data_IF_125458635126
#
_entry.id   IF_125458635126
#
_cell.length_a   1.000
_cell.length_b   1.000
_cell.length_c   1.000
_cell.angle_alpha   90.00
_cell.angle_beta   90.00
_cell.angle_gamma   90.00
#
_symmetry.space_group_name_H-M   'P 1'
#
loop_
_entity.id
_entity.type
_entity.pdbx_description
1 polymer ?
#
# COMPACT_ATOMS: atom_id res chain seq x y z
N UNK A 1 -65.68 19.68 -40.09
CA UNK A 1 -65.67 21.16 -39.98
C UNK A 1 -67.43 21.60 -39.17
N UNK A 2 -66.95 22.50 -38.19
CA UNK A 2 -66.62 23.78 -38.37
C UNK A 2 -66.00 24.15 -36.76
N UNK A 3 -65.25 25.08 -36.68
CA UNK A 3 -64.28 25.51 -35.48
C UNK A 3 -65.37 26.45 -34.79
N UNK A 4 -65.15 26.22 -33.72
CA UNK A 4 -65.69 27.70 -32.56
C UNK A 4 -64.53 28.00 -31.55
N UNK A 5 -64.51 29.27 -31.52
CA UNK A 5 -62.98 30.10 -30.91
C UNK A 5 -63.35 29.76 -29.31
N UNK A 6 -61.88 30.22 -28.43
CA UNK A 6 -61.47 29.87 -27.47
C UNK A 6 -61.90 31.20 -26.26
N UNK A 7 -62.06 30.56 -25.23
CA UNK A 7 -62.52 31.69 -24.18
C UNK A 7 -61.07 31.25 -23.02
N UNK A 8 -60.20 32.04 -23.47
CA UNK A 8 -59.07 32.51 -22.29
C UNK A 8 -59.43 33.22 -21.01
N UNK A 9 -59.65 31.93 -19.99
CA UNK A 9 -59.60 32.29 -18.63
C UNK A 9 -58.68 33.35 -18.05
N UNK A 10 -58.83 34.41 -17.78
CA UNK A 10 -57.33 35.50 -17.70
C UNK A 10 -56.81 35.18 -16.31
N UNK A 11 -55.59 34.66 -16.19
CA UNK A 11 -54.86 34.68 -15.24
C UNK A 11 -54.58 35.69 -14.55
N UNK A 12 -55.00 35.39 -13.42
CA UNK A 12 -54.51 36.57 -12.13
C UNK A 12 -53.58 36.42 -11.31
N UNK A 13 -53.00 37.63 -11.39
CA UNK A 13 -51.45 38.00 -10.91
C UNK A 13 -50.83 37.31 -9.49
N UNK A 14 -52.45 36.80 -8.56
CA UNK A 14 -52.43 36.67 -7.25
C UNK A 14 -52.07 34.91 -7.36
N UNK A 15 -51.85 34.22 -8.25
CA UNK A 15 -52.36 32.87 -7.79
C UNK A 15 -50.92 31.90 -8.22
N UNK A 16 -49.39 32.84 -8.25
CA UNK A 16 -48.53 31.91 -8.66
C UNK A 16 -46.96 32.20 -7.95
N UNK A 17 -47.83 32.32 -6.59
CA UNK A 17 -46.60 32.53 -5.19
C UNK A 17 -46.58 31.42 -4.28
N UNK A 18 -47.67 30.10 -4.23
CA UNK A 18 -47.78 29.49 -3.58
C UNK A 18 -46.82 27.95 -3.54
N UNK A 19 -46.56 27.54 -4.76
CA UNK A 19 -46.43 25.66 -5.10
C UNK A 19 -44.80 25.51 -5.53
N UNK A 20 -44.03 25.94 -4.89
CA UNK A 20 -42.36 25.99 -4.97
C UNK A 20 -41.30 25.79 -4.45
N UNK A 21 -41.80 25.87 -2.99
CA UNK A 21 -40.76 26.14 -2.18
C UNK A 21 -40.46 24.41 -0.88
N UNK A 22 -41.42 23.10 -1.22
CA UNK A 22 -41.45 22.03 -0.69
C UNK A 22 -41.24 21.27 -1.35
N UNK A 23 -40.38 21.11 -2.06
CA UNK A 23 -40.11 19.90 -2.92
C UNK A 23 -38.55 19.57 -2.66
N UNK A 24 -37.43 20.70 -2.25
CA UNK A 24 -36.20 20.13 -1.31
C UNK A 24 -36.42 19.72 0.09
N UNK A 25 -36.20 18.92 0.37
CA UNK A 25 -35.37 18.30 1.69
C UNK A 25 -35.46 16.85 2.24
N UNK A 26 -36.36 15.87 1.32
CA UNK A 26 -36.24 14.25 1.77
C UNK A 26 -35.90 13.55 0.60
N UNK A 27 -35.05 12.93 0.57
CA UNK A 27 -33.67 12.29 1.61
C UNK A 27 -32.92 11.48 1.32
N UNK A 28 -31.57 12.49 1.76
CA UNK A 28 -30.77 12.05 1.03
C UNK A 28 -30.09 10.55 2.26
N UNK A 29 -30.62 9.28 1.53
CA UNK A 29 -30.34 8.15 1.78
C UNK A 29 -28.82 7.78 2.16
N UNK A 30 -28.08 8.46 3.05
CA UNK A 30 -26.65 7.73 3.64
C UNK A 30 -26.96 6.36 3.96
N UNK A 31 -26.46 6.16 2.55
CA UNK A 31 -26.29 4.24 2.90
C UNK A 31 -25.30 4.12 3.79
N UNK A 32 -25.63 3.82 5.23
CA UNK A 32 -24.55 3.16 6.11
C UNK A 32 -23.38 2.25 5.77
N UNK A 33 -22.94 2.93 5.24
CA UNK A 33 -21.39 2.17 5.00
C UNK A 33 -20.99 1.57 6.56
N UNK A 34 -21.70 0.39 6.37
CA UNK A 34 -21.27 -0.43 7.81
C UNK A 34 -19.68 -0.77 7.61
N UNK A 35 -18.96 -0.14 8.64
CA UNK A 35 -17.74 0.04 8.93
C UNK A 35 -17.30 -1.39 9.59
N UNK A 36 -16.46 -2.57 8.81
CA UNK A 36 -16.12 -3.72 8.67
C UNK A 36 -14.93 -3.06 9.35
N UNK A 37 -15.13 -3.00 10.95
CA UNK A 37 -13.79 -3.05 11.68
C UNK A 37 -12.81 -4.07 11.44
N UNK A 38 -12.30 -4.34 9.84
CA UNK A 38 -11.65 -5.41 10.17
C UNK A 38 -10.54 -5.23 11.00
N UNK A 39 -10.26 -6.00 11.56
CA UNK A 39 -9.50 -6.80 13.11
C UNK A 39 -8.16 -6.20 12.27
N UNK A 40 -7.68 -5.28 12.90
CA UNK A 40 -6.40 -4.89 12.10
C UNK A 40 -5.31 -5.47 12.86
N UNK A 41 -5.13 -6.74 13.37
CA UNK A 41 -4.44 -7.43 13.51
C UNK A 41 -3.77 -8.60 12.67
N UNK A 42 -2.58 -7.77 12.23
CA UNK A 42 -1.89 -8.38 11.13
C UNK A 42 -1.45 -10.00 11.56
N UNK A 43 -0.81 -10.86 10.83
CA UNK A 43 -0.80 -12.07 11.61
C UNK A 43 0.76 -11.86 11.93
N UNK A 44 1.03 -12.73 13.19
CA UNK A 44 2.44 -12.52 13.66
C UNK A 44 3.48 -12.71 12.49
N UNK A 45 4.55 -11.95 12.64
CA UNK A 45 5.80 -12.44 11.39
C UNK A 45 6.80 -13.66 12.12
N UNK A 46 7.06 -14.09 11.42
CA UNK A 46 7.97 -15.21 11.44
C UNK A 46 9.23 -15.04 10.78
N UNK A 47 10.44 -14.37 10.67
CA UNK A 47 11.21 -14.51 9.63
C UNK A 47 12.46 -15.34 9.64
N UNK A 48 12.98 -15.39 8.89
CA UNK A 48 15.00 -15.29 8.71
C UNK A 48 15.04 -14.14 8.83
N UNK A 49 16.26 -13.48 9.20
CA UNK A 49 16.87 -11.72 9.14
C UNK A 49 17.96 -12.45 8.44
N UNK A 50 18.80 -12.02 7.35
CA UNK A 50 19.66 -11.67 6.71
C UNK A 50 20.27 -10.17 7.50
N UNK A 51 20.85 -10.01 8.95
CA UNK A 51 20.97 -9.25 9.63
C UNK A 51 21.84 -8.19 8.65
N UNK A 52 22.90 -8.22 7.72
CA UNK A 52 23.68 -7.35 6.90
C UNK A 52 23.80 -7.92 5.58
N UNK A 53 23.83 -6.90 4.36
CA UNK A 53 23.97 -7.10 3.07
C UNK A 53 25.22 -7.51 3.31
N UNK A 54 26.31 -6.93 3.60
CA UNK A 54 27.63 -6.88 3.93
C UNK A 54 28.14 -8.70 4.14
N UNK A 55 27.54 -8.70 5.53
CA UNK A 55 27.65 -10.40 5.63
C UNK A 55 26.92 -11.83 4.89
N UNK A 56 26.46 -11.49 3.61
CA UNK A 56 25.31 -12.32 3.16
C UNK A 56 25.80 -12.07 1.54
N UNK A 57 25.65 -10.82 0.91
CA UNK A 57 25.51 -10.40 -0.47
C UNK A 57 26.86 -10.83 -0.93
N UNK A 58 28.05 -10.54 -0.43
CA UNK A 58 29.19 -10.70 -1.36
C UNK A 58 29.69 -9.61 -2.31
N UNK A 59 30.61 -9.33 -2.07
CA UNK A 59 31.51 -8.25 -3.14
C UNK A 59 31.22 -7.27 -3.16
N UNK A 60 31.19 -6.70 -1.71
CA UNK A 60 30.64 -5.02 -0.81
C UNK A 60 31.74 -4.49 -1.08
N UNK A 61 32.89 -4.42 -2.21
CA UNK A 61 33.79 -4.00 -2.21
C UNK A 61 33.96 -2.12 -2.30
N UNK A 62 32.71 -1.08 -2.24
CA UNK A 62 32.75 -0.02 -1.72
C UNK A 62 31.87 -0.12 -0.42
N UNK A 63 32.12 -0.33 0.83
CA UNK A 63 31.63 -0.61 1.81
C UNK A 63 32.90 0.50 2.95
N UNK A 64 33.06 0.75 4.01
CA UNK A 64 33.98 1.16 4.41
C UNK A 64 34.41 -0.44 5.55
N UNK A 65 34.15 -1.16 5.51
CA UNK A 65 34.28 -2.73 6.46
C UNK A 65 35.44 -3.26 5.10
N UNK A 66 34.77 -3.47 4.04
CA UNK A 66 36.03 -3.55 3.38
C UNK A 66 37.32 -3.13 3.81
N UNK A 67 37.11 -1.87 3.44
CA UNK A 67 38.81 -1.50 3.36
C UNK A 67 39.54 -1.89 4.55
N UNK A 68 38.67 -1.91 5.96
CA UNK A 68 39.04 -2.31 7.35
C UNK A 68 39.72 -3.62 7.20
N UNK A 69 39.32 -4.80 6.28
CA UNK A 69 39.30 -5.77 6.02
C UNK A 69 41.17 -5.90 4.91
N UNK A 70 40.99 -4.57 4.68
CA UNK A 70 42.37 -4.85 3.35
C UNK A 70 43.74 -4.38 3.89
N UNK A 71 43.56 -4.04 5.42
CA UNK A 71 44.43 -3.34 6.06
C UNK A 71 45.54 -4.22 6.59
N UNK A 72 46.66 -3.78 6.73
CA UNK A 72 47.67 -4.79 7.46
C UNK A 72 47.27 -4.51 9.31
N UNK A 73 47.21 -5.79 9.72
CA UNK A 73 46.78 -5.37 11.44
C UNK A 73 45.38 -5.43 11.93
N UNK A 74 44.56 -5.42 10.35
CA UNK A 74 43.27 -5.97 10.54
C UNK A 74 42.61 -6.55 11.95
N UNK A 75 41.95 -6.37 12.56
CA UNK A 75 41.25 -7.04 13.80
C UNK A 75 40.48 -8.14 12.88
N UNK A 76 39.97 -8.18 11.39
CA UNK A 76 39.21 -9.42 10.87
C UNK A 76 40.12 -10.78 10.73
N UNK A 77 39.32 -11.22 10.92
CA UNK A 77 40.31 -12.76 10.76
C UNK A 77 40.44 -13.50 9.63
N UNK A 78 39.22 -12.83 8.40
CA UNK A 78 39.41 -13.26 6.69
C UNK A 78 38.53 -11.94 6.48
N UNK A 79 38.90 -12.24 4.97
CA UNK A 79 38.34 -11.16 4.18
C UNK A 79 36.51 -12.05 3.80
N UNK A 80 35.82 -10.75 3.79
CA UNK A 80 34.13 -11.49 3.48
C UNK A 80 34.26 -11.74 1.88
N UNK A 81 34.72 -11.73 1.27
CA UNK A 81 34.76 -11.83 -0.16
C UNK A 81 33.29 -11.76 -0.76
N UNK A 82 33.15 -13.45 -1.17
CA UNK A 82 32.12 -13.46 -1.65
C UNK A 82 30.53 -14.05 -0.95
N UNK A 83 31.24 -13.55 0.20
CA UNK A 83 30.44 -14.21 1.43
C UNK A 83 29.37 -15.39 1.27
N UNK A 84 28.28 -15.68 1.07
CA UNK A 84 27.38 -16.51 0.68
C UNK A 84 26.84 -16.02 -0.56
N UNK A 85 27.18 -15.22 -1.40
CA UNK A 85 26.55 -14.91 -2.72
C UNK A 85 25.10 -15.00 -2.70
N UNK A 86 24.73 -14.21 -1.68
CA UNK A 86 22.93 -14.22 -1.58
C UNK A 86 23.25 -12.45 -3.03
N UNK A 87 23.88 -11.79 -3.24
CA UNK A 87 23.61 -11.08 -4.62
C UNK A 87 22.86 -11.88 -5.58
N UNK A 88 23.70 -13.13 -5.85
CA UNK A 88 23.00 -13.79 -7.12
C UNK A 88 22.11 -14.89 -6.98
N UNK A 89 22.01 -15.07 -5.55
CA UNK A 89 20.90 -16.27 -4.74
C UNK A 89 19.96 -16.30 -4.38
N UNK A 90 19.28 -14.55 -4.23
CA UNK A 90 18.44 -14.46 -3.25
C UNK A 90 17.06 -14.73 -3.26
N UNK A 91 16.78 -14.93 -4.70
CA UNK A 91 15.65 -15.63 -5.09
C UNK A 91 15.67 -17.26 -4.68
N UNK A 92 16.26 -17.79 -4.76
CA UNK A 92 16.71 -19.03 -3.77
C UNK A 92 16.69 -19.00 -2.58
N UNK A 93 17.42 -18.39 -1.66
CA UNK A 93 17.12 -18.18 -0.13
C UNK A 93 15.73 -17.47 0.01
N UNK A 94 14.87 -16.84 -0.73
CA UNK A 94 13.93 -16.03 -0.13
C UNK A 94 12.58 -17.67 -0.28
N UNK A 95 12.63 -18.19 -1.18
CA UNK A 95 11.73 -19.61 -1.99
C UNK A 95 12.34 -20.47 -0.91
N UNK A 96 13.71 -20.56 -0.38
CA UNK A 96 13.88 -21.80 0.90
C UNK A 96 13.07 -21.22 2.32
N UNK A 97 13.21 -20.08 2.51
CA UNK A 97 12.59 -19.31 3.68
C UNK A 97 11.06 -19.61 3.70
N UNK A 98 10.10 -19.17 2.80
CA UNK A 98 9.19 -19.65 2.09
C UNK A 98 8.65 -21.31 2.23
N UNK A 99 9.44 -21.90 1.64
CA UNK A 99 9.26 -23.23 2.25
C UNK A 99 9.48 -23.77 3.43
N UNK A 100 10.25 -23.00 4.39
CA UNK A 100 10.10 -23.51 5.66
C UNK A 100 8.81 -23.19 6.96
N UNK A 101 8.01 -22.33 6.24
CA UNK A 101 6.62 -22.06 6.67
C UNK A 101 6.89 -20.18 7.55
N UNK A 102 8.06 -19.42 6.79
CA UNK A 102 8.38 -18.12 7.01
C UNK A 102 7.56 -17.44 6.05
N UNK A 103 6.86 -16.75 6.95
CA UNK A 103 5.71 -15.45 6.26
C UNK A 103 6.37 -13.85 6.09
N UNK A 104 7.81 -13.93 6.34
CA UNK A 104 8.62 -12.29 6.00
C UNK A 104 10.16 -12.52 6.18
N UNK A 105 10.65 -11.49 5.26
CA UNK A 105 12.07 -12.00 5.18
C UNK A 105 12.63 -10.57 5.23
N UNK A 106 13.48 -10.55 6.17
CA UNK A 106 14.29 -8.89 6.42
C UNK A 106 15.41 -9.28 5.60
N UNK A 107 15.81 -8.19 5.03
CA UNK A 107 17.45 -7.68 4.86
C UNK A 107 17.68 -6.34 4.34
N UNK A 108 18.78 -5.76 4.64
CA UNK A 108 19.40 -4.32 4.10
C UNK A 108 19.83 -4.27 2.71
N UNK A 109 19.54 -3.15 2.74
CA UNK A 109 20.15 -2.20 0.90
C UNK A 109 21.62 -1.48 1.48
N UNK A 110 22.57 -2.25 0.60
CA UNK A 110 23.83 -1.10 0.52
C UNK A 110 24.37 0.00 -0.11
#
# INVERSE_FOLDING_TARGET
>A
MTRHRQRTKALSRRGFLSDTTCNLLASASFSHAEHHSASLTLPFLWEAATSSGYQTEGNSTNTDIWILEQVNGTIFKEHSDNANDFYARYHQDIALSASLGLNSFQFSIE
#
